data_IF_634853278949
#
_entry.id   IF_634853278949
#
_cell.length_a   1.000
_cell.length_b   1.000
_cell.length_c   1.000
_cell.angle_alpha   90.00
_cell.angle_beta   90.00
_cell.angle_gamma   90.00
#
_symmetry.space_group_name_H-M   'P 1'
#
loop_
_entity.id
_entity.type
_entity.pdbx_description
1 polymer ?
#
# COMPACT_ATOMS: atom_id res chain seq x y z
N UNK A 1 -12.32 80.93 48.80
CA UNK A 1 -11.68 79.94 48.24
C UNK A 1 -12.18 78.75 47.52
N UNK A 2 -12.12 78.09 46.98
CA UNK A 2 -13.04 77.05 46.48
C UNK A 2 -13.30 76.04 46.59
N UNK A 3 -14.49 75.17 46.56
CA UNK A 3 -14.64 74.10 45.54
C UNK A 3 -16.21 73.67 45.17
N UNK A 4 -16.12 73.45 43.93
CA UNK A 4 -17.41 73.02 43.61
C UNK A 4 -17.15 71.23 43.09
N UNK A 5 -18.66 70.94 42.79
CA UNK A 5 -18.96 69.23 42.71
C UNK A 5 -17.98 68.83 41.34
N UNK A 6 -17.75 67.88 40.77
CA UNK A 6 -17.92 67.04 39.93
C UNK A 6 -17.84 65.49 40.10
N UNK A 7 -18.47 63.98 40.00
CA UNK A 7 -18.50 63.32 39.01
C UNK A 7 -17.89 62.34 38.56
N UNK A 8 -18.09 60.96 38.78
CA UNK A 8 -17.73 59.67 38.61
C UNK A 8 -17.23 59.49 36.99
N UNK A 9 -15.98 59.12 36.77
CA UNK A 9 -15.98 58.06 35.46
C UNK A 9 -15.31 56.74 35.59
N UNK A 10 -16.25 56.18 34.89
CA UNK A 10 -15.94 54.40 34.99
C UNK A 10 -14.77 54.47 33.96
N UNK A 11 -13.61 53.78 34.14
CA UNK A 11 -12.72 53.30 33.37
C UNK A 11 -12.71 51.96 32.94
N UNK A 12 -13.45 51.51 31.95
CA UNK A 12 -13.38 50.16 31.40
C UNK A 12 -11.75 49.92 29.99
N UNK A 13 -11.71 48.48 29.94
CA UNK A 13 -10.64 47.74 29.04
C UNK A 13 -9.35 47.46 29.56
N UNK A 14 -8.84 46.44 29.62
CA UNK A 14 -8.53 45.50 28.84
C UNK A 14 -7.97 44.00 29.25
N UNK A 15 -9.14 42.77 29.65
CA UNK A 15 -8.26 41.43 29.51
C UNK A 15 -7.70 41.51 29.02
N UNK A 16 -6.42 41.19 28.43
CA UNK A 16 -5.19 40.63 27.53
C UNK A 16 -5.31 39.22 27.67
N UNK A 17 -6.28 38.75 26.80
CA UNK A 17 -6.27 37.15 26.48
C UNK A 17 -5.26 36.88 25.85
N UNK A 18 -4.45 36.18 26.78
CA UNK A 18 -3.31 35.27 26.14
C UNK A 18 -3.89 34.00 25.00
N UNK A 19 -4.17 34.34 24.02
CA UNK A 19 -4.29 33.70 23.04
C UNK A 19 -3.24 32.22 23.10
N UNK A 20 -3.25 30.88 23.48
CA UNK A 20 -2.82 30.06 23.50
C UNK A 20 -2.83 29.56 22.19
N UNK A 21 -2.26 29.56 21.13
CA UNK A 21 -1.84 28.98 19.98
C UNK A 21 -1.76 27.38 20.62
N UNK A 22 -2.48 26.35 20.75
CA UNK A 22 -1.93 24.85 20.73
C UNK A 22 -1.50 24.58 19.22
N UNK A 23 -0.33 24.53 18.68
CA UNK A 23 -0.03 23.89 18.00
C UNK A 23 -0.12 22.39 18.11
N UNK A 24 -1.22 21.95 16.89
CA UNK A 24 -1.65 20.70 16.76
C UNK A 24 -0.66 19.78 16.10
N UNK A 25 -0.20 18.67 16.97
CA UNK A 25 0.34 17.45 17.18
C UNK A 25 0.59 17.34 15.67
N UNK A 26 1.69 17.39 14.59
CA UNK A 26 1.72 16.83 13.39
C UNK A 26 1.70 15.67 13.81
N UNK A 27 0.38 14.92 12.95
CA UNK A 27 0.42 13.47 13.10
C UNK A 27 1.55 12.80 12.84
N UNK A 28 1.87 11.99 13.68
CA UNK A 28 3.16 11.78 13.57
C UNK A 28 3.06 10.36 12.73
N UNK A 29 3.33 10.44 11.50
CA UNK A 29 3.56 9.15 10.74
C UNK A 29 4.38 7.80 10.97
N UNK A 30 3.70 6.52 11.34
CA UNK A 30 4.53 5.66 11.94
C UNK A 30 4.85 4.85 9.73
N UNK A 31 5.98 4.74 10.01
CA UNK A 31 6.83 4.16 9.32
C UNK A 31 7.22 2.85 9.69
N UNK A 32 7.04 1.28 9.26
CA UNK A 32 6.82 0.33 9.53
C UNK A 32 7.18 -0.69 8.37
N UNK A 33 8.40 -1.02 8.36
CA UNK A 33 8.68 -2.09 7.34
C UNK A 33 8.93 -3.79 7.56
N UNK A 34 8.40 -4.51 6.86
CA UNK A 34 8.14 -5.86 6.71
C UNK A 34 8.44 -6.73 5.49
N UNK A 35 9.27 -7.48 5.39
CA UNK A 35 9.33 -8.57 4.23
C UNK A 35 8.96 -10.02 4.34
N UNK A 36 8.78 -10.55 3.50
CA UNK A 36 7.88 -11.64 2.76
C UNK A 36 8.27 -12.29 1.65
N UNK A 37 8.47 -13.70 1.49
CA UNK A 37 8.42 -14.70 0.52
C UNK A 37 7.23 -14.85 0.19
N UNK A 38 6.59 -14.22 -1.23
CA UNK A 38 5.31 -14.81 -1.60
C UNK A 38 5.52 -15.68 -2.98
N UNK A 39 5.58 -17.10 -2.60
CA UNK A 39 5.26 -18.31 -3.38
C UNK A 39 3.88 -18.36 -4.91
N UNK A 40 4.76 -18.50 -5.88
CA UNK A 40 3.52 -18.73 -7.08
C UNK A 40 2.69 -20.09 -6.83
N UNK A 41 2.51 -20.93 -6.59
CA UNK A 41 2.24 -22.02 -6.11
C UNK A 41 1.01 -21.87 -5.48
N UNK A 42 0.80 -20.96 -4.82
CA UNK A 42 -0.45 -20.21 -3.77
C UNK A 42 -1.27 -19.36 -4.56
N UNK A 43 -2.35 -19.19 -4.28
CA UNK A 43 -3.43 -18.49 -4.46
C UNK A 43 -2.99 -16.73 -3.29
N UNK A 44 -4.21 -15.71 -3.08
CA UNK A 44 -3.80 -14.69 -2.43
C UNK A 44 -3.16 -15.16 -1.35
N UNK A 45 -2.24 -14.83 -1.03
CA UNK A 45 -1.40 -14.72 0.54
C UNK A 45 -1.03 -13.50 1.13
N UNK A 46 -1.56 -13.62 2.79
CA UNK A 46 -1.25 -12.49 3.61
C UNK A 46 0.16 -12.19 3.43
N UNK A 47 0.26 -10.79 3.73
CA UNK A 47 1.64 -10.05 3.83
C UNK A 47 1.40 -9.68 5.23
N UNK A 48 0.99 -9.81 5.98
CA UNK A 48 0.58 -9.49 7.53
C UNK A 48 0.79 -8.19 7.58
N UNK A 49 0.38 -7.64 6.78
CA UNK A 49 0.00 -5.81 6.95
C UNK A 49 -1.19 -5.94 7.04
N UNK A 50 -1.88 -4.95 7.95
CA UNK A 50 -3.24 -4.34 7.91
C UNK A 50 -3.56 -3.19 7.67
N UNK A 51 -3.93 -2.43 6.50
CA UNK A 51 -3.79 -1.45 6.37
C UNK A 51 -5.70 0.07 6.70
N UNK A 52 -5.58 1.04 6.49
CA UNK A 52 -6.74 1.35 6.66
C UNK A 52 -6.74 2.66 5.44
N UNK A 53 -8.10 3.36 5.21
CA UNK A 53 -8.31 4.07 4.02
C UNK A 53 -7.13 5.73 4.30
N UNK A 54 -6.16 5.53 3.16
CA UNK A 54 -5.71 6.74 3.26
C UNK A 54 -4.34 6.08 3.47
N UNK A 55 -3.98 4.82 4.11
CA UNK A 55 -2.54 3.78 4.29
C UNK A 55 -1.69 4.48 2.87
N UNK A 56 -0.56 4.79 3.03
CA UNK A 56 0.45 4.51 1.98
C UNK A 56 1.51 3.21 2.37
N UNK A 57 0.74 2.11 0.75
CA UNK A 57 2.02 1.27 0.69
C UNK A 57 2.67 0.82 -0.24
N UNK A 58 3.92 0.77 0.34
CA UNK A 58 4.98 0.83 -1.08
C UNK A 58 5.30 -0.66 -0.71
N UNK A 59 5.53 -1.22 -1.93
CA UNK A 59 5.99 -2.80 -1.88
C UNK A 59 7.15 -2.79 -3.26
N UNK A 60 8.23 -3.25 -2.67
CA UNK A 60 9.19 -3.24 -3.22
C UNK A 60 9.96 -4.65 -3.69
N UNK A 61 10.10 -5.71 -4.92
CA UNK A 61 10.61 -6.51 -5.33
C UNK A 61 12.22 -6.35 -4.30
N UNK A 62 12.53 -7.72 -3.88
CA UNK A 62 14.38 -8.14 -3.40
C UNK A 62 14.58 -8.93 -4.16
N UNK A 63 14.36 -10.04 -4.05
CA UNK A 63 14.96 -11.14 -4.35
C UNK A 63 14.25 -12.23 -5.03
N UNK A 64 14.63 -12.87 -5.29
CA UNK A 64 13.71 -15.04 -6.39
C UNK A 64 13.71 -14.64 -6.92
N UNK A 65 12.78 -15.79 -7.79
CA UNK A 65 12.55 -15.90 -9.53
C UNK A 65 11.07 -17.05 -8.96
N UNK A 66 10.10 -16.55 -9.85
CA UNK A 66 9.28 -17.77 -10.19
C UNK A 66 8.77 -17.80 -11.54
N UNK A 67 7.88 -18.93 -12.04
CA UNK A 67 7.60 -19.36 -13.39
C UNK A 67 5.66 -19.36 -12.83
N UNK A 68 5.32 -19.41 -14.23
CA UNK A 68 3.54 -20.17 -14.17
C UNK A 68 3.58 -21.52 -14.85
N UNK A 69 4.59 -21.65 -15.21
CA UNK A 69 4.67 -23.46 -15.78
C UNK A 69 6.02 -23.68 -15.79
N UNK A 70 6.68 -24.17 -15.05
CA UNK A 70 8.02 -24.82 -15.04
C UNK A 70 8.79 -25.97 -15.65
N UNK A 71 7.43 -26.42 -16.87
CA UNK A 71 7.87 -27.37 -18.14
C UNK A 71 7.79 -26.45 -19.17
N UNK A 72 7.60 -25.41 -19.10
CA UNK A 72 7.24 -24.46 -20.39
C UNK A 72 7.84 -23.29 -20.40
N UNK A 73 7.93 -22.40 -19.44
CA UNK A 73 8.48 -20.80 -19.36
C UNK A 73 9.71 -20.32 -18.25
N UNK A 74 10.51 -19.86 -18.92
CA UNK A 74 11.53 -19.50 -17.75
C UNK A 74 11.03 -18.51 -16.71
N UNK A 75 11.39 -19.05 -15.75
CA UNK A 75 11.74 -17.84 -14.59
C UNK A 75 11.96 -16.61 -14.47
N UNK A 76 10.89 -15.99 -13.81
CA UNK A 76 11.12 -14.68 -14.12
C UNK A 76 10.94 -13.87 -13.04
N UNK A 77 11.44 -12.62 -12.84
CA UNK A 77 11.27 -11.75 -11.27
C UNK A 77 9.38 -11.19 -11.63
N UNK A 78 9.05 -10.81 -10.08
CA UNK A 78 8.00 -10.80 -9.89
C UNK A 78 7.57 -9.10 -11.00
N UNK A 79 8.26 -8.70 -12.09
CA UNK A 79 7.85 -8.06 -13.36
C UNK A 79 7.29 -8.43 -13.84
N UNK A 80 7.34 -10.07 -14.19
CA UNK A 80 5.87 -10.81 -14.98
C UNK A 80 7.11 -10.98 -16.59
N UNK A 81 6.33 -11.71 -17.14
CA UNK A 81 6.80 -12.28 -18.89
C UNK A 81 6.79 -10.86 -19.48
N UNK A 82 7.48 -10.94 -20.34
CA UNK A 82 8.31 -10.10 -21.24
C UNK A 82 6.85 -10.37 -22.64
N UNK A 83 6.11 -9.34 -23.08
CA UNK A 83 4.85 -9.49 -24.19
C UNK A 83 4.64 -10.73 -24.96
N UNK A 84 6.49 -10.50 -25.82
CA UNK A 84 6.46 -11.99 -26.53
C UNK A 84 6.22 -13.61 -25.78
N UNK A 85 6.36 -13.60 -24.73
CA UNK A 85 6.08 -14.75 -23.88
C UNK A 85 4.64 -15.09 -23.22
N UNK A 86 4.23 -13.79 -22.90
CA UNK A 86 3.07 -13.61 -22.22
C UNK A 86 1.74 -14.29 -22.34
N UNK A 87 1.97 -13.62 -24.53
CA UNK A 87 0.80 -13.66 -25.71
C UNK A 87 0.85 -15.28 -25.88
N UNK A 88 1.66 -15.88 -25.46
CA UNK A 88 1.60 -17.58 -25.61
C UNK A 88 0.83 -18.43 -24.62
N UNK A 89 1.02 -17.69 -23.43
CA UNK A 89 0.07 -18.15 -21.55
C UNK A 89 -1.24 -18.24 -22.31
N UNK A 90 -1.71 -19.35 -21.46
CA UNK A 90 -3.02 -19.58 -21.83
C UNK A 90 -3.92 -17.72 -21.17
N UNK A 91 -4.59 -17.20 -21.66
CA UNK A 91 -4.62 -15.52 -21.39
C UNK A 91 -6.07 -15.80 -20.16
N UNK A 92 -7.12 -16.60 -20.25
CA UNK A 92 -7.96 -16.71 -18.77
C UNK A 92 -7.36 -16.89 -17.79
N UNK A 93 -6.03 -17.46 -17.98
CA UNK A 93 -5.35 -17.71 -16.13
C UNK A 93 -4.78 -16.50 -15.73
N UNK A 94 -5.71 -14.90 -16.59
CA UNK A 94 -5.05 -14.13 -16.04
C UNK A 94 -6.00 -13.39 -14.88
N UNK A 95 -5.60 -12.84 -13.31
CA UNK A 95 -6.33 -12.49 -12.41
C UNK A 95 -7.00 -10.92 -13.10
N UNK A 96 -5.04 -10.20 -13.13
CA UNK A 96 -5.10 -8.93 -13.98
C UNK A 96 -5.14 -9.12 -15.48
N UNK A 97 -6.33 -9.01 -16.19
CA UNK A 97 -5.84 -9.23 -17.87
C UNK A 97 -5.16 -8.35 -18.26
N UNK A 98 -5.31 -7.36 -18.22
CA UNK A 98 -4.42 -6.53 -18.90
C UNK A 98 -2.77 -6.41 -18.31
N UNK A 99 -2.52 -7.25 -17.13
CA UNK A 99 -1.03 -7.43 -17.17
C UNK A 99 -0.08 -8.57 -17.47
N UNK A 100 0.81 -8.64 -17.50
CA UNK A 100 1.71 -9.98 -17.93
C UNK A 100 1.53 -11.07 -16.98
N UNK A 101 1.03 -12.44 -17.11
CA UNK A 101 1.46 -13.78 -16.00
C UNK A 101 2.65 -13.51 -15.94
N UNK A 102 2.86 -14.05 -14.05
CA UNK A 102 3.91 -14.26 -13.62
C UNK A 102 4.45 -12.89 -13.13
N UNK A 103 3.63 -11.87 -13.28
CA UNK A 103 3.74 -9.98 -12.22
C UNK A 103 3.30 -10.19 -10.91
N UNK A 104 3.76 -9.76 -10.20
CA UNK A 104 3.34 -9.80 -8.95
C UNK A 104 1.69 -9.05 -9.04
N UNK A 105 0.87 -8.95 -8.18
CA UNK A 105 -0.17 -8.28 -7.67
C UNK A 105 -0.69 -8.53 -6.22
N UNK A 106 -1.62 -6.98 -5.97
CA UNK A 106 -2.13 -7.42 -4.85
C UNK A 106 -3.04 -6.81 -4.24
N UNK A 107 -4.22 -7.61 -3.59
CA UNK A 107 -5.23 -7.17 -3.34
C UNK A 107 -5.22 -6.63 -1.78
N UNK A 108 -6.09 -5.44 -1.56
CA UNK A 108 -6.68 -4.98 -0.31
C UNK A 108 -8.61 -5.31 -0.28
N UNK A 109 -8.83 -6.01 0.42
CA UNK A 109 -10.31 -5.99 0.46
C UNK A 109 -10.80 -6.56 -1.02
N UNK A 110 -11.45 -5.99 -1.63
CA UNK A 110 -12.26 -6.06 -3.24
C UNK A 110 -11.15 -5.51 -4.17
N UNK A 111 -10.46 -4.42 -3.63
CA UNK A 111 -9.42 -3.97 -4.54
C UNK A 111 -8.70 -4.56 -5.05
N UNK A 112 -7.68 -4.52 -6.42
CA UNK A 112 -6.60 -5.18 -6.77
C UNK A 112 -5.79 -4.28 -8.10
N UNK A 113 -4.52 -4.66 -7.39
CA UNK A 113 -3.28 -3.37 -7.62
C UNK A 113 -2.95 -4.31 -8.55
N UNK A 114 -1.92 -3.54 -9.40
CA UNK A 114 -0.94 -3.74 -10.21
C UNK A 114 0.59 -3.55 -9.30
N UNK A 115 1.37 -4.62 -8.85
CA UNK A 115 2.42 -4.38 -8.82
C UNK A 115 3.41 -4.28 -8.93
N UNK A 116 4.17 -5.44 -9.91
CA UNK A 116 5.08 -5.55 -10.82
C UNK A 116 6.48 -5.70 -9.87
N UNK A 117 7.84 -4.87 -10.55
CA UNK A 117 8.82 -4.59 -9.29
C UNK A 117 8.79 -4.10 -8.24
N UNK A 118 7.43 -2.93 -8.48
CA UNK A 118 7.55 -1.66 -7.47
C UNK A 118 6.06 -1.48 -7.36
N UNK A 119 5.38 -0.72 -6.17
CA UNK A 119 4.31 0.16 -6.55
C UNK A 119 4.27 1.04 -5.11
N UNK A 120 3.17 2.04 -5.64
CA UNK A 120 2.92 2.73 -4.24
C UNK A 120 1.37 2.53 -4.49
N UNK A 121 0.49 2.26 -3.60
CA UNK A 121 -0.82 2.21 -3.04
C UNK A 121 -1.42 2.72 -2.23
N UNK A 122 -2.09 3.82 -2.47
CA UNK A 122 -3.05 4.38 -1.46
C UNK A 122 -4.29 3.40 -0.94
N UNK A 123 -4.52 3.03 0.32
CA UNK A 123 -5.56 2.48 0.33
C UNK A 123 -6.67 3.13 0.53
N UNK A 124 -7.47 1.98 -0.42
CA UNK A 124 -9.07 2.97 -0.26
C UNK A 124 -10.12 2.12 0.48
N UNK A 125 -9.62 0.96 1.24
CA UNK A 125 -10.35 0.08 2.42
C UNK A 125 -9.76 -0.08 3.13
N UNK A 126 -10.29 -0.51 4.10
CA UNK A 126 -9.62 -1.10 5.39
C UNK A 126 -9.44 -2.60 4.90
N UNK A 127 -8.36 -3.41 5.63
CA UNK A 127 -7.79 -4.78 5.15
C UNK A 127 -6.57 -4.94 5.10
N UNK A 128 -6.02 -6.60 5.16
CA UNK A 128 -5.16 -6.91 5.01
C UNK A 128 -4.70 -7.03 3.36
N UNK A 129 -3.20 -6.51 3.34
CA UNK A 129 -2.69 -6.89 2.30
C UNK A 129 -2.55 -8.30 1.72
N UNK A 130 -2.93 -8.74 0.66
CA UNK A 130 -2.09 -9.95 0.44
C UNK A 130 -1.60 -9.97 -1.02
N UNK A 131 -0.87 -10.54 -1.26
CA UNK A 131 -0.24 -10.39 -2.80
C UNK A 131 -0.02 -12.35 -2.98
N UNK A 132 -0.37 -11.77 -4.63
CA UNK A 132 -0.01 -13.16 -5.30
C UNK A 132 0.78 -13.14 -6.71
N UNK A 133 1.48 -14.01 -7.25
CA UNK A 133 1.54 -13.94 -9.00
C UNK A 133 -0.28 -13.90 -9.49
N UNK A 134 0.48 -13.10 -10.99
CA UNK A 134 -0.56 -12.77 -11.71
C UNK A 134 -1.09 -13.69 -12.26
N UNK A 135 -1.64 -14.96 -11.96
CA UNK A 135 -2.49 -16.16 -12.34
C UNK A 135 -3.33 -16.93 -11.24
N UNK A 136 -4.72 -17.35 -12.07
CA UNK A 136 -5.77 -17.69 -11.34
C UNK A 136 -5.46 -18.98 -10.90
N UNK A 137 -6.06 -19.16 -9.66
CA UNK A 137 -6.49 -20.12 -9.01
C UNK A 137 -6.32 -21.62 -9.28
N UNK A 138 -7.07 -21.76 -10.60
CA UNK A 138 -7.28 -23.32 -11.68
C UNK A 138 -6.01 -23.39 -12.18
N UNK A 139 -4.94 -22.53 -12.30
CA UNK A 139 -3.61 -22.64 -13.14
C UNK A 139 -2.56 -22.35 -12.51
N UNK A 140 -2.87 -22.38 -10.69
CA UNK A 140 -1.46 -22.73 -10.17
C UNK A 140 -0.67 -24.05 -10.25
N UNK A 141 -1.00 -25.20 -10.55
CA UNK A 141 -0.62 -26.28 -10.46
C UNK A 141 1.16 -26.54 -10.82
N UNK A 142 1.24 -25.95 -11.94
CA UNK A 142 2.47 -26.27 -12.98
C UNK A 142 3.17 -24.74 -12.51
N UNK A 143 2.42 -23.58 -11.46
CA UNK A 143 3.60 -22.81 -10.81
C UNK A 143 4.97 -23.43 -10.13
N UNK A 144 5.50 -22.90 -10.24
CA UNK A 144 6.60 -22.86 -9.13
C UNK A 144 8.07 -21.64 -8.99
N UNK A 145 8.48 -21.81 -7.53
CA UNK A 145 9.52 -20.92 -6.99
C UNK A 145 8.51 -19.64 -6.63
N UNK A 146 9.69 -18.94 -5.88
CA UNK A 146 9.11 -17.65 -5.08
C UNK A 146 9.96 -16.14 -4.73
N UNK A 147 8.73 -15.28 -4.68
CA UNK A 147 9.91 -14.00 -4.85
C UNK A 147 10.01 -13.02 -3.24
N UNK A 148 11.06 -12.70 -3.25
CA UNK A 148 11.17 -11.87 -1.72
C UNK A 148 10.60 -10.21 -1.94
N UNK A 149 9.50 -10.00 -0.89
CA UNK A 149 9.14 -8.66 -1.38
C UNK A 149 9.62 -7.53 0.58
N UNK A 150 10.01 -6.47 0.17
CA UNK A 150 9.64 -5.62 0.84
C UNK A 150 8.52 -4.60 1.50
N UNK A 151 7.54 -4.55 1.85
CA UNK A 151 7.11 -3.58 2.22
C UNK A 151 7.03 -2.65 3.14
N UNK A 152 6.57 -1.44 2.92
CA UNK A 152 6.20 -0.24 3.64
C UNK A 152 5.05 0.34 3.96
N UNK A 153 4.84 0.56 5.12
CA UNK A 153 3.21 1.27 5.08
C UNK A 153 3.60 2.63 5.91
N UNK A 154 2.78 3.59 5.37
CA UNK A 154 2.76 5.15 6.08
C UNK A 154 1.54 5.67 6.02
N UNK A 155 1.39 5.45 7.67
CA UNK A 155 -0.03 5.86 7.98
C UNK A 155 -0.44 7.07 7.46
N UNK A 156 -1.96 7.14 7.41
CA UNK A 156 -2.55 8.79 6.90
C UNK A 156 -2.50 9.58 8.11
#
# INVERSE_FOLDING_TARGET
MRSKLATLFLATLTAGGCVLAGASPASATSHYGKSKWISAERGWQHAGVYVEPGDRVRIRYVTGRWTVDHRKFPYVSSAGYPRHIDRRIYQPCKVLSRHPHGSMIAKINGDHYRVGRRALIEARESGFLQLRVNDADGCLRDNDGSVRVKITVADH
#
